data_IF_796561674233
#
_entry.id   IF_796561674233
#
_cell.length_a   1.000
_cell.length_b   1.000
_cell.length_c   1.000
_cell.angle_alpha   90.00
_cell.angle_beta   90.00
_cell.angle_gamma   90.00
#
_symmetry.space_group_name_H-M   'P 1'
#
loop_
_entity.id
_entity.type
_entity.pdbx_description
1 polymer ?
#
# COMPACT_ATOMS: atom_id res chain seq x y z
N UNK A 1 -22.40 -15.28 1.25
CA UNK A 1 -20.83 -14.68 2.13
C UNK A 1 -21.34 -13.80 3.31
N UNK A 2 -21.37 -13.81 4.71
CA UNK A 2 -22.66 -12.72 5.34
C UNK A 2 -21.54 -11.79 6.27
N UNK A 3 -20.93 -10.79 5.68
CA UNK A 3 -19.50 -10.28 6.16
C UNK A 3 -19.26 -9.37 4.72
N UNK A 4 -18.67 -8.04 5.03
CA UNK A 4 -17.94 -7.04 4.06
C UNK A 4 -16.52 -7.26 4.75
N UNK A 5 -15.50 -7.78 3.81
CA UNK A 5 -14.23 -7.63 4.41
C UNK A 5 -13.54 -6.39 4.65
N UNK A 6 -13.15 -6.06 6.23
CA UNK A 6 -12.57 -5.02 6.36
C UNK A 6 -11.69 -5.22 6.56
N UNK A 7 -10.37 -4.13 6.41
CA UNK A 7 -9.02 -3.69 6.76
C UNK A 7 -8.90 -2.78 7.70
N UNK A 8 -8.05 -4.01 9.05
CA UNK A 8 -8.33 -3.72 10.97
C UNK A 8 -6.60 -3.43 11.00
N UNK A 9 -6.22 -2.14 11.47
CA UNK A 9 -5.11 -2.36 11.99
C UNK A 9 -5.73 -2.72 13.69
N UNK A 10 -4.29 -3.90 13.90
CA UNK A 10 -4.58 -4.59 14.87
C UNK A 10 -3.49 -4.59 15.91
N UNK A 11 -3.06 -4.88 16.89
CA UNK A 11 -1.29 -4.88 18.13
C UNK A 11 -0.86 -6.38 17.17
N UNK A 12 0.33 -5.92 16.82
CA UNK A 12 0.65 -7.18 16.24
C UNK A 12 0.77 -8.61 17.36
N UNK A 13 1.10 -8.59 18.74
CA UNK A 13 0.78 -9.49 19.44
C UNK A 13 -0.03 -10.35 20.00
N UNK A 14 -1.40 -9.58 18.88
CA UNK A 14 -2.22 -11.19 18.74
C UNK A 14 -1.84 -11.94 17.94
N UNK A 15 -1.09 -12.15 16.94
CA UNK A 15 -0.32 -13.10 16.33
C UNK A 15 1.14 -13.47 16.80
N UNK A 16 1.39 -13.20 17.73
CA UNK A 16 2.79 -13.59 18.56
C UNK A 16 2.07 -14.43 20.14
N UNK A 17 0.89 -15.29 20.18
CA UNK A 17 1.39 -15.80 21.40
C UNK A 17 -0.32 -14.97 22.10
N UNK A 18 -0.54 -13.78 21.98
CA UNK A 18 -1.47 -12.91 22.83
C UNK A 18 -1.02 -11.84 23.28
N UNK A 19 0.28 -11.62 23.03
CA UNK A 19 1.51 -10.85 24.37
C UNK A 19 1.16 -9.32 23.71
N UNK A 20 -0.32 -9.17 24.15
CA UNK A 20 -0.50 -7.76 24.16
C UNK A 20 -0.13 -6.31 24.91
N UNK A 21 0.88 -5.34 24.87
CA UNK A 21 1.10 -4.35 25.61
C UNK A 21 0.71 -2.90 25.49
N UNK A 22 0.83 -1.90 25.96
CA UNK A 22 0.56 -0.56 25.59
C UNK A 22 1.58 -0.23 24.93
N UNK A 23 1.23 0.31 24.03
CA UNK A 23 2.37 1.37 22.75
C UNK A 23 2.82 0.53 22.04
N UNK A 24 2.46 -0.79 21.45
CA UNK A 24 2.62 -2.08 21.03
C UNK A 24 2.96 -1.30 18.93
N UNK A 25 3.49 -2.28 18.54
CA UNK A 25 3.23 -2.10 17.17
C UNK A 25 1.98 -2.57 16.95
N UNK A 26 1.87 -2.26 15.05
CA UNK A 26 0.39 -2.38 14.26
C UNK A 26 0.73 -3.39 13.39
N UNK A 27 -0.29 -3.88 13.07
CA UNK A 27 -0.25 -4.72 11.52
C UNK A 27 -1.44 -4.29 10.79
N UNK A 28 -1.25 -4.20 9.89
CA UNK A 28 -2.88 -4.23 8.75
C UNK A 28 -3.36 -5.60 8.68
N UNK A 29 -4.53 -5.86 9.13
CA UNK A 29 -5.17 -7.69 9.26
C UNK A 29 -6.59 -7.01 8.37
N UNK A 30 -6.87 -8.16 7.49
CA UNK A 30 -8.28 -8.26 6.81
C UNK A 30 -9.38 -9.34 7.78
N UNK A 31 -10.41 -8.54 8.17
CA UNK A 31 -11.14 -9.20 8.81
C UNK A 31 -11.94 -10.31 7.45
N UNK A 32 -11.97 -11.57 7.81
CA UNK A 32 -12.20 -12.21 6.57
C UNK A 32 -13.68 -13.05 6.85
N UNK A 33 -14.34 -12.93 7.86
CA UNK A 33 -15.21 -14.44 7.81
C UNK A 33 -15.99 -13.65 9.61
N UNK A 34 -17.05 -13.22 9.95
CA UNK A 34 -17.84 -13.01 11.19
C UNK A 34 -19.06 -14.35 11.28
N UNK A 35 -18.40 -14.65 12.72
CA UNK A 35 -19.96 -16.04 12.76
C UNK A 35 -20.57 -15.14 14.12
N UNK A 36 -21.61 -15.18 13.70
CA UNK A 36 -22.93 -14.33 14.52
C UNK A 36 -23.27 -15.23 16.03
N UNK A 37 -23.21 -16.68 15.60
CA UNK A 37 -23.11 -17.41 16.91
C UNK A 37 -22.44 -17.80 17.54
N UNK A 38 -21.21 -17.25 17.37
CA UNK A 38 -20.12 -17.32 18.63
C UNK A 38 -19.60 -16.01 18.85
N UNK A 39 -19.98 -14.40 18.24
CA UNK A 39 -19.93 -13.37 17.98
C UNK A 39 -18.28 -13.29 18.09
N UNK A 40 -17.27 -14.03 16.78
CA UNK A 40 -15.98 -14.21 16.57
C UNK A 40 -15.91 -13.33 15.23
N UNK A 41 -14.58 -13.65 15.00
CA UNK A 41 -14.06 -12.73 13.62
C UNK A 41 -12.59 -13.50 13.45
N UNK A 42 -12.54 -13.49 12.27
CA UNK A 42 -11.82 -14.45 11.66
C UNK A 42 -10.88 -13.80 10.63
N UNK A 43 -9.48 -12.91 11.52
CA UNK A 43 -8.55 -12.34 10.96
C UNK A 43 -7.31 -13.11 10.29
N UNK A 44 -7.25 -12.67 8.79
CA UNK A 44 -6.09 -12.89 8.29
C UNK A 44 -5.31 -11.89 8.27
N UNK A 45 -3.47 -11.67 8.69
CA UNK A 45 -2.51 -11.02 8.46
C UNK A 45 -2.23 -11.68 6.96
N UNK A 46 -1.74 -10.85 5.90
CA UNK A 46 -0.71 -11.33 4.79
C UNK A 46 0.43 -12.24 4.75
N UNK A 47 1.69 -11.67 6.24
CA UNK A 47 2.36 -12.82 6.20
C UNK A 47 2.06 -13.84 7.66
N UNK A 48 0.94 -14.31 8.23
CA UNK A 48 0.38 -15.15 9.18
C UNK A 48 -0.31 -15.97 9.22
N UNK A 49 -0.66 -16.95 10.11
CA UNK A 49 -2.03 -17.96 9.44
C UNK A 49 -3.22 -17.08 10.32
N UNK A 50 -4.59 -17.56 9.76
CA UNK A 50 -5.49 -16.85 10.29
C UNK A 50 -5.86 -17.15 11.85
N UNK A 51 -5.77 -16.73 12.61
CA UNK A 51 -6.86 -16.51 13.77
C UNK A 51 -8.11 -16.38 14.02
N UNK A 52 -8.78 -16.82 14.97
CA UNK A 52 -10.47 -16.40 15.54
C UNK A 52 -10.07 -15.80 16.66
N UNK A 53 -10.88 -14.90 16.84
CA UNK A 53 -11.18 -13.86 17.68
C UNK A 53 -12.22 -13.92 18.23
N UNK A 54 -12.49 -12.68 19.45
CA UNK A 54 -14.02 -12.28 19.86
C UNK A 54 -14.04 -11.14 19.26
N UNK A 55 -15.18 -10.32 19.07
CA UNK A 55 -15.38 -8.93 19.28
C UNK A 55 -14.37 -8.07 20.28
N UNK A 56 -14.38 -8.60 21.60
CA UNK A 56 -14.10 -8.11 22.61
C UNK A 56 -12.29 -8.00 22.59
N UNK A 57 -11.81 -9.50 22.27
CA UNK A 57 -10.04 -9.40 21.73
C UNK A 57 -9.79 -8.23 21.05
N UNK A 58 -10.31 -8.13 19.52
CA UNK A 58 -9.96 -7.49 18.98
C UNK A 58 -9.96 -5.74 19.04
N UNK A 59 -11.46 -5.60 19.94
CA UNK A 59 -11.54 -4.25 20.42
C UNK A 59 -10.25 -4.10 21.45
N UNK A 60 -9.62 -4.70 22.45
CA UNK A 60 -8.30 -4.87 23.24
C UNK A 60 -7.27 -4.25 22.21
N UNK A 61 -6.81 -5.31 21.70
CA UNK A 61 -6.17 -5.18 20.83
C UNK A 61 -5.69 -3.77 19.91
N UNK A 62 -7.16 -3.09 19.84
CA UNK A 62 -7.20 -1.79 18.70
C UNK A 62 -6.59 -0.56 19.48
N UNK A 63 -7.50 -0.76 21.04
CA UNK A 63 -7.24 0.39 22.51
C UNK A 63 -5.51 0.22 22.62
N UNK A 64 -5.09 -0.50 22.54
CA UNK A 64 -3.60 -0.69 22.74
C UNK A 64 -2.42 0.19 21.76
N UNK A 65 -2.58 0.13 20.63
CA UNK A 65 -1.75 0.76 19.31
C UNK A 65 -1.52 2.30 19.74
N UNK A 66 -0.30 2.15 19.34
CA UNK A 66 0.33 3.55 19.40
C UNK A 66 -0.56 4.90 18.84
N UNK A 67 -1.10 4.50 17.50
CA UNK A 67 -1.36 5.62 16.62
C UNK A 67 -3.00 5.96 17.08
N UNK A 68 -3.43 6.76 17.60
CA UNK A 68 -4.94 7.04 17.74
C UNK A 68 -5.58 7.54 16.35
N UNK A 69 -5.02 7.85 15.18
CA UNK A 69 -4.89 7.73 13.83
C UNK A 69 -6.00 6.27 13.41
N UNK A 70 -4.98 5.53 13.86
CA UNK A 70 -5.10 3.86 13.05
C UNK A 70 -6.56 3.25 14.18
N UNK A 71 -6.26 3.60 16.13
CA UNK A 71 -8.05 2.91 16.17
C UNK A 71 -9.05 3.86 15.79
N UNK A 72 -9.00 4.53 15.21
CA UNK A 72 -10.26 5.16 14.88
C UNK A 72 -10.92 5.10 12.77
N UNK A 73 -10.03 3.93 12.32
CA UNK A 73 -10.21 3.41 11.09
C UNK A 73 -10.43 1.98 10.92
N UNK A 74 -12.15 1.89 10.40
CA UNK A 74 -12.93 1.14 11.09
C UNK A 74 -13.41 -0.14 11.50
N UNK A 75 -13.88 -0.48 12.20
CA UNK A 75 -14.38 -2.03 12.24
C UNK A 75 -16.15 -1.95 12.71
N UNK A 76 -16.79 -2.34 11.52
CA UNK A 76 -18.49 -2.65 11.55
C UNK A 76 -18.37 -3.98 10.80
N UNK A 77 -18.71 -5.25 11.68
CA UNK A 77 -19.86 -6.45 11.06
C UNK A 77 -20.86 -6.52 11.69
N UNK A 78 -22.27 -5.79 11.27
CA UNK A 78 -23.51 -6.72 11.20
C UNK A 78 -23.93 -6.87 10.03
N UNK A 79 -23.68 -8.04 9.64
CA UNK A 79 -24.53 -8.46 8.13
C UNK A 79 -26.07 -8.44 8.28
N UNK A 80 -26.32 -7.51 7.97
CA UNK A 80 -27.77 -6.70 7.32
C UNK A 80 -28.13 -7.81 6.56
N UNK A 81 -28.82 -8.45 6.64
CA UNK A 81 -29.85 -9.11 5.80
C UNK A 81 -30.24 -8.47 4.79
N UNK A 82 -29.84 -7.29 4.33
CA UNK A 82 -30.28 -6.66 3.42
C UNK A 82 -29.39 -7.49 1.85
N UNK A 83 -30.54 -7.77 1.01
CA UNK A 83 -30.47 -8.03 -0.41
C UNK A 83 -29.40 -7.53 -0.62
N UNK A 84 -28.41 -7.20 -1.49
CA UNK A 84 -27.35 -6.13 -2.32
C UNK A 84 -28.40 -5.99 -3.70
N UNK A 85 -28.75 -4.98 -3.69
CA UNK A 85 -29.27 -4.09 -4.99
C UNK A 85 -28.26 -3.30 -5.98
N UNK A 86 -28.49 -3.64 -6.86
CA UNK A 86 -28.02 -2.17 -8.14
C UNK A 86 -27.83 -1.37 -7.92
N UNK A 87 -29.21 -0.54 -7.13
CA UNK A 87 -28.89 1.27 -6.56
C UNK A 87 -28.35 1.09 -5.42
N UNK A 88 -28.42 0.27 -4.46
CA UNK A 88 -27.08 0.07 -3.29
C UNK A 88 -25.38 -0.29 -3.79
N UNK A 89 -25.08 -0.87 -4.76
CA UNK A 89 -24.11 -1.05 -5.69
C UNK A 89 -23.81 0.13 -6.11
N UNK A 90 -24.54 1.55 -6.66
CA UNK A 90 -24.72 2.20 -7.65
C UNK A 90 -24.27 3.78 -6.28
N UNK A 91 -25.22 3.46 -5.37
CA UNK A 91 -24.76 4.92 -3.98
C UNK A 91 -23.46 4.67 -3.83
N UNK A 92 -23.02 3.28 -3.32
CA UNK A 92 -22.19 2.87 -2.17
C UNK A 92 -20.67 3.20 -3.48
N UNK A 93 -21.10 2.71 -5.20
CA UNK A 93 -19.43 3.14 -5.45
C UNK A 93 -19.38 4.94 -5.70
N UNK A 94 -20.51 5.49 -5.76
CA UNK A 94 -20.28 6.92 -5.96
C UNK A 94 -19.74 7.22 -4.59
N UNK A 95 -20.26 6.83 -3.32
CA UNK A 95 -19.72 7.33 -2.21
C UNK A 95 -17.92 7.05 -2.22
N UNK A 96 -17.60 5.67 -2.72
CA UNK A 96 -16.30 5.12 -2.46
C UNK A 96 -15.37 6.29 -3.95
N UNK A 97 -15.85 6.14 -4.83
CA UNK A 97 -15.56 6.86 -6.14
C UNK A 97 -14.42 8.42 -5.50
N UNK A 98 -16.19 9.01 -5.12
CA UNK A 98 -15.64 10.37 -4.45
C UNK A 98 -14.58 10.50 -4.30
N UNK A 99 -14.64 9.56 -2.63
CA UNK A 99 -13.39 9.57 -1.41
C UNK A 99 -11.83 9.85 -2.53
N UNK A 100 -12.14 8.59 -3.28
CA UNK A 100 -10.67 8.31 -3.96
C UNK A 100 -10.63 9.35 -4.87
N UNK A 101 -11.23 9.93 -5.58
CA UNK A 101 -11.03 11.23 -6.38
C UNK A 101 -10.67 12.38 -5.26
N UNK A 102 -11.16 12.85 -4.07
CA UNK A 102 -10.60 13.78 -3.41
C UNK A 102 -9.60 13.57 -3.10
N UNK A 103 -8.88 12.18 -2.60
CA UNK A 103 -7.59 11.79 -1.68
C UNK A 103 -6.73 11.64 -3.02
N UNK A 104 -6.93 11.82 -4.16
CA UNK A 104 -5.84 11.93 -5.29
C UNK A 104 -5.32 13.33 -5.81
N UNK A 105 -6.42 13.59 -5.65
CA UNK A 105 -6.39 15.50 -5.76
C UNK A 105 -5.93 16.45 -4.82
N UNK A 106 -5.92 15.29 -3.60
CA UNK A 106 -5.67 16.32 -2.07
C UNK A 106 -4.02 16.72 -2.09
N UNK A 107 -3.86 18.21 -1.47
CA UNK A 107 -2.63 18.52 -2.00
C UNK A 107 -1.93 18.73 -0.52
N UNK A 108 -2.59 18.50 0.66
CA UNK A 108 -2.26 18.77 1.84
C UNK A 108 -1.54 17.08 2.76
N UNK A 109 -2.11 15.88 2.02
CA UNK A 109 -1.88 14.80 2.02
C UNK A 109 -1.73 13.70 1.07
N UNK A 110 -0.60 12.76 0.60
CA UNK A 110 -0.28 11.80 0.44
C UNK A 110 1.62 11.91 -0.02
N UNK A 111 1.82 10.36 0.24
CA UNK A 111 2.49 10.09 -0.06
C UNK A 111 2.51 9.12 -1.69
N UNK A 112 1.34 9.10 -1.96
CA UNK A 112 0.68 8.37 -2.92
C UNK A 112 -0.79 8.98 -3.45
N UNK A 113 -0.31 8.92 -4.85
CA UNK A 113 -1.19 10.18 -5.71
C UNK A 113 -0.54 11.35 -6.37
N UNK A 114 -1.61 11.96 -7.30
CA UNK A 114 -0.91 12.39 -8.50
C UNK A 114 -0.51 13.95 -8.03
N UNK A 115 -0.15 14.64 -6.56
CA UNK A 115 0.15 15.72 -5.98
C UNK A 115 1.52 15.30 -5.72
N UNK A 116 1.27 13.71 -5.00
CA UNK A 116 2.87 13.18 -4.56
C UNK A 116 3.64 12.78 -6.11
N UNK A 117 3.17 12.20 -6.86
CA UNK A 117 3.81 12.13 -7.80
C UNK A 117 4.40 13.11 -8.63
N UNK A 118 3.79 14.30 -8.92
CA UNK A 118 3.88 15.87 -9.34
C UNK A 118 5.48 15.88 -8.55
N UNK A 119 5.37 15.89 -7.54
CA UNK A 119 6.34 16.35 -6.38
C UNK A 119 7.41 15.54 -6.60
N UNK A 120 7.25 14.20 -6.44
CA UNK A 120 8.28 13.19 -6.88
C UNK A 120 9.41 13.46 -8.04
N UNK A 121 8.58 13.77 -9.08
CA UNK A 121 8.89 13.61 -10.83
C UNK A 121 9.99 15.31 -10.69
N UNK A 122 9.18 15.96 -9.97
CA UNK A 122 10.03 17.47 -9.69
C UNK A 122 11.68 17.14 -8.72
N UNK A 123 11.35 16.77 -7.58
CA UNK A 123 12.38 16.19 -6.88
C UNK A 123 13.57 15.17 -7.11
N UNK A 124 13.27 14.55 -8.34
CA UNK A 124 14.09 13.93 -9.29
C UNK A 124 15.23 14.06 -9.86
N UNK A 125 14.49 15.34 -10.55
CA UNK A 125 15.13 16.58 -11.59
C UNK A 125 15.54 17.34 -10.89
N UNK A 126 15.88 17.58 -9.56
CA UNK A 126 16.34 18.81 -8.98
C UNK A 126 17.37 18.68 -8.55
N UNK A 127 18.14 19.95 -8.92
CA UNK A 127 19.75 20.22 -8.17
C UNK A 127 20.19 21.09 -7.34
N UNK A 128 19.00 21.64 -6.64
CA UNK A 128 19.15 22.48 -5.78
C UNK A 128 19.35 21.68 -4.48
N UNK A 129 20.02 22.60 -3.68
CA UNK A 129 20.33 21.98 -2.30
C UNK A 129 19.47 21.09 -1.60
N UNK A 130 17.61 21.43 -1.84
CA UNK A 130 16.71 20.45 -1.16
C UNK A 130 16.27 19.33 -2.70
N UNK A 131 17.03 19.54 -3.69
CA UNK A 131 16.63 18.50 -4.52
C UNK A 131 17.85 16.90 -4.58
N UNK A 132 17.04 15.63 -4.47
CA UNK A 132 17.29 14.61 -4.61
C UNK A 132 18.33 13.95 -5.23
N UNK A 133 18.95 14.58 -6.50
CA UNK A 133 20.47 14.82 -7.16
C UNK A 133 21.31 15.26 -6.20
N UNK A 134 21.21 16.09 -5.13
CA UNK A 134 22.12 16.81 -4.65
C UNK A 134 21.73 16.18 -2.69
N UNK A 135 20.63 15.69 -2.54
CA UNK A 135 20.56 15.35 -1.11
C UNK A 135 20.97 13.55 -1.03
N UNK A 136 20.75 12.91 -2.15
CA UNK A 136 21.53 11.98 -2.26
C UNK A 136 22.74 11.15 -2.76
N UNK A 137 23.68 12.29 -2.88
CA UNK A 137 24.87 12.37 -2.85
C UNK A 137 25.66 11.72 -1.55
N UNK A 138 24.84 11.57 -0.57
CA UNK A 138 25.25 10.60 0.36
C UNK A 138 25.11 9.17 0.24
N UNK A 139 25.48 8.20 0.43
CA UNK A 139 25.69 6.71 0.34
C UNK A 139 24.18 6.32 1.27
N UNK A 140 24.43 7.22 2.42
CA UNK A 140 23.40 6.29 3.45
C UNK A 140 22.28 6.53 3.08
N UNK A 141 21.70 8.34 2.29
CA UNK A 141 20.62 8.70 1.92
C UNK A 141 20.17 8.19 1.02
N UNK A 142 21.28 7.98 -0.45
CA UNK A 142 20.75 7.27 -1.47
C UNK A 142 20.22 5.74 -1.29
N UNK A 143 21.06 4.88 -0.62
CA UNK A 143 20.54 3.69 -0.41
C UNK A 143 19.24 3.29 0.59
N UNK A 144 19.12 4.57 2.05
CA UNK A 144 18.25 4.71 2.51
C UNK A 144 16.52 4.94 1.34
N UNK A 145 16.89 5.67 0.73
CA UNK A 145 15.79 5.94 -0.30
C UNK A 145 15.38 4.79 -0.96
N UNK A 146 16.30 3.98 -1.95
CA UNK A 146 15.95 3.13 -2.72
C UNK A 146 15.42 1.99 -2.31
N UNK A 147 16.13 2.08 -0.63
CA UNK A 147 14.92 0.93 -0.02
C UNK A 147 13.77 1.16 0.49
N UNK A 148 13.45 2.42 0.90
CA UNK A 148 12.50 2.78 1.75
C UNK A 148 11.47 2.61 -0.17
N UNK A 149 11.67 2.93 -0.95
CA UNK A 149 10.53 3.02 -2.16
C UNK A 149 10.15 1.98 -2.76
N UNK A 150 11.22 0.56 -2.71
CA UNK A 150 10.76 -0.94 -3.12
C UNK A 150 9.81 -1.35 -1.50
N UNK A 151 10.31 -1.18 -0.27
CA UNK A 151 9.76 -1.59 1.04
C UNK A 151 8.49 -0.97 1.10
N UNK A 152 8.05 -0.02 0.34
CA UNK A 152 6.27 0.85 0.73
C UNK A 152 6.21 0.29 -0.18
N UNK A 153 6.26 0.35 -1.43
CA UNK A 153 5.33 0.13 -2.70
C UNK A 153 4.98 -1.99 -3.00
N UNK A 154 6.51 -2.57 -2.11
CA UNK A 154 6.24 -4.05 -2.08
C UNK A 154 5.24 -4.71 -0.99
N UNK A 155 5.76 -3.77 0.19
CA UNK A 155 5.17 -5.08 1.16
C UNK A 155 4.08 -4.09 2.10
N UNK A 156 4.11 -2.82 2.15
CA UNK A 156 2.85 -1.84 2.67
C UNK A 156 1.76 -1.42 2.02
N UNK A 157 1.75 -1.73 0.25
CA UNK A 157 0.50 -1.22 -0.20
C UNK A 157 0.61 -2.66 -1.46
N UNK A 158 0.11 -3.34 -1.42
CA UNK A 158 -0.27 -4.91 -2.23
C UNK A 158 0.64 -5.18 -3.37
N UNK A 159 2.30 -5.01 -3.28
CA UNK A 159 2.86 -5.03 -4.37
C UNK A 159 2.62 -4.34 -5.04
N UNK A 160 1.58 -3.30 -5.76
CA UNK A 160 1.73 -2.57 -6.82
C UNK A 160 0.96 -0.95 -6.13
N UNK A 161 1.38 -0.26 -5.00
CA UNK A 161 0.82 0.79 -4.37
C UNK A 161 -0.86 0.58 -4.57
N UNK A 162 -1.59 -0.18 -4.17
CA UNK A 162 -2.70 -0.79 -4.22
C UNK A 162 -3.74 -0.88 -5.74
N UNK A 163 -2.67 -0.13 -6.35
CA UNK A 163 -3.24 -0.01 -7.85
C UNK A 163 -4.10 -1.99 -8.44
N UNK A 164 -3.83 -2.80 -8.04
CA UNK A 164 -4.35 -4.08 -8.16
C UNK A 164 -5.70 -4.05 -7.60
N UNK A 165 -5.62 -3.56 -6.00
CA UNK A 165 -6.74 -3.51 -5.45
C UNK A 165 -7.67 -2.86 -5.69
N UNK A 166 -7.45 -1.35 -6.55
CA UNK A 166 -8.45 -0.64 -7.09
C UNK A 166 -8.93 -1.55 -8.51
N UNK A 167 -8.05 -1.62 -9.13
CA UNK A 167 -8.55 -2.26 -10.64
C UNK A 167 -9.62 -3.09 -9.98
N UNK A 168 -9.51 -4.04 -9.07
CA UNK A 168 -9.90 -5.13 -8.71
C UNK A 168 -11.78 -4.90 -8.59
N UNK A 169 -11.40 -3.82 -7.61
CA UNK A 169 -12.86 -3.29 -7.07
C UNK A 169 -13.35 -2.23 -8.20
N UNK A 170 -12.94 -1.79 -9.06
CA UNK A 170 -13.72 -1.28 -10.21
C UNK A 170 -13.79 -2.22 -11.23
N UNK A 171 -13.53 -3.52 -11.45
CA UNK A 171 -13.95 -4.41 -12.49
C UNK A 171 -15.14 -4.91 -11.94
N UNK A 172 -15.55 -5.55 -10.75
CA UNK A 172 -16.90 -5.73 -9.91
C UNK A 172 -17.31 -4.95 -10.12
N UNK A 173 -17.25 -3.64 -9.89
CA UNK A 173 -18.43 -2.11 -10.05
C UNK A 173 -18.89 -2.39 -11.49
N UNK A 174 -17.88 -3.01 -12.48
CA UNK A 174 -18.77 -2.95 -13.95
C UNK A 174 -18.92 -3.94 -14.34
N UNK A 175 -18.88 -5.03 -13.49
CA UNK A 175 -19.78 -6.25 -13.58
C UNK A 175 -21.08 -5.85 -12.92
N UNK A 176 -21.05 -5.08 -12.32
CA UNK A 176 -22.52 -5.07 -11.54
C UNK A 176 -22.94 -3.78 -12.41
N UNK A 177 -22.70 -2.89 -12.87
CA UNK A 177 -23.04 -1.64 -13.41
C UNK A 177 -23.52 -1.12 -14.49
N UNK A 178 -22.16 -2.14 -15.59
CA UNK A 178 -22.10 -2.41 -17.05
C UNK A 178 -21.93 -0.98 -17.36
N UNK A 179 -21.24 -0.02 -16.63
CA UNK A 179 -20.69 1.25 -17.10
C UNK A 179 -19.10 1.22 -18.11
N UNK A 180 -18.92 1.26 -18.88
CA UNK A 180 -17.75 0.87 -19.35
C UNK A 180 -16.61 2.65 -19.16
N UNK A 181 -16.47 3.14 -18.26
CA UNK A 181 -15.72 3.37 -17.72
C UNK A 181 -15.25 3.51 -16.65
N UNK A 182 -15.79 3.00 -16.13
CA UNK A 182 -15.13 1.85 -14.52
C UNK A 182 -14.67 0.88 -15.18
N UNK A 183 -14.57 0.20 -16.58
CA UNK A 183 -13.56 -0.85 -17.14
C UNK A 183 -12.31 0.04 -17.52
N UNK A 184 -12.48 1.27 -18.25
CA UNK A 184 -11.18 1.94 -19.06
C UNK A 184 -10.43 2.13 -18.27
N UNK A 185 -11.00 2.81 -16.20
CA UNK A 185 -10.49 3.18 -15.02
C UNK A 185 -9.53 2.01 -14.79
N UNK A 186 -9.82 1.15 -14.89
CA UNK A 186 -9.66 -0.44 -13.98
C UNK A 186 -8.69 -0.84 -15.23
N UNK A 187 -8.56 -0.86 -16.49
CA UNK A 187 -7.56 -1.46 -17.03
C UNK A 187 -6.24 -0.12 -17.01
N UNK A 188 -6.42 0.84 -17.01
CA UNK A 188 -5.56 1.90 -16.61
C UNK A 188 -4.75 1.69 -15.33
N UNK A 189 -5.34 1.60 -14.44
CA UNK A 189 -4.81 1.20 -13.00
C UNK A 189 -4.03 -0.30 -13.27
N UNK A 190 -4.27 -1.07 -13.60
CA UNK A 190 -3.63 -2.20 -13.96
C UNK A 190 -2.25 -2.11 -14.72
N UNK A 191 -2.34 -1.03 -15.51
CA UNK A 191 -1.41 -0.38 -16.12
C UNK A 191 -0.57 0.24 -15.07
N UNK A 192 -0.79 0.77 -14.72
CA UNK A 192 -0.07 1.86 -13.27
C UNK A 192 0.57 1.23 -12.28
N UNK A 193 -0.40 -0.43 -12.06
CA UNK A 193 0.43 -1.19 -10.84
C UNK A 193 1.16 -1.45 -11.39
N UNK A 194 1.81 -1.92 -13.12
CA UNK A 194 2.95 -2.19 -13.17
C UNK A 194 4.01 -1.57 -13.48
N UNK A 195 3.50 -0.54 -14.03
CA UNK A 195 4.84 0.72 -13.74
C UNK A 195 4.86 0.93 -12.07
N UNK A 196 4.24 0.28 -11.23
CA UNK A 196 4.95 0.79 -9.62
C UNK A 196 5.46 0.01 -9.12
N UNK A 197 4.98 -1.41 -9.44
CA UNK A 197 6.67 -2.74 -9.65
C UNK A 197 7.92 -2.16 -10.20
N UNK A 198 7.64 -1.77 -11.19
CA UNK A 198 9.02 -1.52 -12.58
C UNK A 198 9.46 -0.43 -11.61
N UNK A 199 8.99 0.75 -10.95
CA UNK A 199 9.61 1.47 -9.97
C UNK A 199 10.65 1.20 -9.10
N UNK A 200 9.85 0.19 -8.18
CA UNK A 200 10.01 -0.48 -7.06
C UNK A 200 11.21 -1.49 -7.28
N UNK A 201 11.30 -2.21 -8.63
CA UNK A 201 12.03 -2.84 -8.78
C UNK A 201 13.59 -2.79 -9.91
N UNK A 202 13.27 -1.32 -10.20
CA UNK A 202 14.36 -0.44 -10.67
C UNK A 202 15.40 0.42 -9.49
N UNK A 203 13.86 0.56 -8.21
CA UNK A 203 15.19 1.31 -6.89
C UNK A 203 16.53 0.22 -6.66
N UNK A 204 16.09 -0.74 -6.81
CA UNK A 204 17.33 -1.92 -6.20
C UNK A 204 18.12 -2.43 -7.48
N UNK A 205 17.36 -1.92 -8.39
CA UNK A 205 18.30 -2.36 -10.09
C UNK A 205 19.80 -2.20 -9.63
N UNK A 206 20.31 -1.50 -9.12
CA UNK A 206 21.93 -1.41 -9.34
C UNK A 206 22.97 -2.38 -8.45
N UNK A 207 23.74 -2.93 -8.96
CA UNK A 207 24.57 -4.03 -8.95
C UNK A 207 25.16 -3.98 -6.88
N UNK A 208 25.43 -2.78 -6.26
CA UNK A 208 25.56 -2.77 -5.06
C UNK A 208 24.21 -2.95 -4.11
N UNK A 209 23.26 -2.85 -5.19
CA UNK A 209 21.53 -2.86 -4.15
C UNK A 209 21.35 -4.06 -4.44
N UNK A 210 21.60 -5.02 -5.24
CA UNK A 210 21.14 -6.34 -5.44
C UNK A 210 20.88 -7.07 -4.32
N UNK A 211 21.52 -7.65 -3.09
CA UNK A 211 22.34 -7.92 -1.81
C UNK A 211 20.34 -7.60 -1.47
N UNK A 212 20.41 -6.49 -1.60
CA UNK A 212 19.08 -6.21 -0.63
C UNK A 212 17.68 -6.53 -1.47
N UNK A 213 17.83 -6.35 -2.76
CA UNK A 213 16.78 -6.23 -3.58
C UNK A 213 16.22 -8.07 -3.35
N UNK A 214 17.69 -9.44 -3.51
CA UNK A 214 16.92 -10.17 -3.01
C UNK A 214 16.44 -10.79 -1.80
N UNK A 215 17.04 -10.19 -0.71
CA UNK A 215 16.27 -10.40 0.69
C UNK A 215 14.71 -9.68 0.83
N UNK A 216 14.34 -8.96 0.22
CA UNK A 216 13.24 -8.12 -0.05
C UNK A 216 12.35 -8.98 -0.74
N UNK A 217 12.69 -9.71 -2.12
CA UNK A 217 11.78 -10.19 -2.41
C UNK A 217 11.69 -11.86 -1.77
N UNK A 218 12.46 -12.11 -1.09
CA UNK A 218 12.37 -13.15 -0.17
C UNK A 218 10.98 -13.17 1.44
N UNK A 219 11.03 -11.92 1.48
CA UNK A 219 9.79 -10.95 2.35
C UNK A 219 8.50 -11.17 1.47
N UNK A 220 8.56 -11.20 0.88
CA UNK A 220 7.23 -11.82 -0.27
C UNK A 220 6.33 -13.06 0.33
N UNK A 221 7.08 -13.87 0.80
CA UNK A 221 6.61 -14.97 1.03
C UNK A 221 6.22 -15.19 2.76
N UNK A 222 5.17 -16.34 2.59
CA UNK A 222 4.47 -15.98 3.60
C UNK A 222 5.27 -16.63 4.69
N UNK A 223 5.29 -15.88 5.70
CA UNK A 223 6.51 -16.71 6.85
C UNK A 223 5.34 -18.05 8.13
N UNK A 224 5.71 -18.89 8.26
CA UNK A 224 5.01 -19.55 9.22
C UNK A 224 5.26 -18.87 10.84
N UNK A 225 5.55 -17.51 10.89
CA UNK A 225 5.29 -16.56 12.04
C UNK A 225 6.09 -15.42 12.07
N UNK A 226 5.56 -14.75 12.50
CA UNK A 226 5.65 -13.16 12.72
C UNK A 226 6.97 -12.57 13.62
N UNK A 227 7.62 -13.76 14.50
CA UNK A 227 9.13 -13.78 14.65
C UNK A 227 10.21 -14.56 13.71
N UNK A 228 9.71 -15.12 12.59
CA UNK A 228 10.73 -15.67 11.67
C UNK A 228 10.46 -14.01 10.38
N UNK A 229 9.51 -13.59 10.68
CA UNK A 229 9.22 -12.10 9.59
C UNK A 229 10.43 -11.05 10.55
N UNK A 230 10.56 -10.75 11.84
CA UNK A 230 11.22 -9.89 12.17
C UNK A 230 12.30 -10.46 12.28
N UNK A 231 12.84 -11.36 12.20
CA UNK A 231 14.21 -12.04 12.08
C UNK A 231 14.96 -11.62 11.05
N UNK A 232 14.44 -12.14 9.67
CA UNK A 232 14.03 -11.45 8.11
C UNK A 232 14.55 -10.06 8.05
N UNK A 233 13.45 -9.28 8.61
CA UNK A 233 13.62 -7.65 8.98
C UNK A 233 15.27 -7.43 9.04
N UNK A 234 15.23 -7.68 10.33
CA UNK A 234 16.58 -7.50 10.90
C UNK A 234 17.77 -7.83 10.10
N UNK A 235 17.81 -9.37 9.65
CA UNK A 235 19.10 -9.56 8.91
C UNK A 235 19.04 -8.44 7.95
N UNK A 236 18.22 -7.90 7.16
CA UNK A 236 17.36 -6.77 5.65
C UNK A 236 18.40 -5.36 6.67
N UNK A 237 17.98 -5.49 7.82
CA UNK A 237 18.97 -3.91 8.10
C UNK A 237 19.94 -4.26 8.35
N UNK A 238 20.79 -5.52 8.80
CA UNK A 238 22.05 -5.09 8.61
C UNK A 238 22.62 -5.50 7.65
N UNK A 239 21.98 -5.95 6.23
CA UNK A 239 22.80 -5.73 5.33
C UNK A 239 22.65 -4.86 4.54
N UNK A 240 21.26 -3.46 4.98
CA UNK A 240 21.31 -2.71 4.87
C UNK A 240 22.60 -1.61 5.10
N UNK A 241 22.82 -1.90 6.61
CA UNK A 241 23.94 -1.26 7.08
C UNK A 241 25.70 -1.15 5.91
N UNK A 242 25.76 -2.66 6.15
CA UNK A 242 26.75 -3.04 4.96
C UNK A 242 26.72 -1.99 3.89
N UNK A 243 25.56 -2.50 3.34
CA UNK A 243 25.75 -1.21 1.68
C UNK A 243 25.87 0.26 1.82
N UNK A 244 25.33 0.29 2.84
CA UNK A 244 25.53 1.64 3.18
C UNK A 244 27.34 1.87 3.52
N UNK A 245 28.10 0.86 4.05
CA UNK A 245 29.32 1.45 4.29
C UNK A 245 30.57 1.28 3.40
N UNK A 246 30.27 0.10 2.44
CA UNK A 246 30.32 -0.39 0.76
C UNK A 246 30.37 0.51 -0.13
N UNK A 247 28.94 1.05 -0.69
CA UNK A 247 28.95 1.65 -1.90
C UNK A 247 29.38 2.74 -2.45
N UNK A 248 30.49 2.80 -3.47
CA UNK A 248 30.85 3.85 -4.20
C UNK A 248 29.83 4.72 -4.83
N UNK A 249 29.40 5.11 -4.91
CA UNK A 249 28.23 6.36 -5.25
C UNK A 249 29.24 7.22 -6.48
N UNK A 250 29.06 6.72 -7.63
CA UNK A 250 29.25 7.94 -9.21
C UNK A 250 28.52 8.34 -9.30
N UNK A 251 28.72 9.90 -9.12
CA UNK A 251 27.56 10.84 -9.16
C UNK A 251 26.85 10.69 -10.65
N UNK A 252 27.58 10.44 -11.55
CA UNK A 252 26.80 10.20 -12.56
C UNK A 252 25.95 8.86 -12.58
N UNK A 253 25.99 7.95 -12.59
CA UNK A 253 25.49 6.70 -12.28
C UNK A 253 24.24 6.81 -11.26
N UNK A 254 23.99 7.89 -10.02
CA UNK A 254 22.99 8.35 -8.95
C UNK A 254 22.18 9.23 -9.95
N UNK A 255 22.77 9.85 -10.97
CA UNK A 255 21.82 10.90 -11.81
C UNK A 255 20.99 9.99 -12.95
N UNK A 256 21.48 8.79 -13.58
CA UNK A 256 21.37 8.32 -14.19
C UNK A 256 19.66 7.44 -13.99
N UNK A 257 20.62 7.40 -12.37
CA UNK A 257 19.08 6.06 -11.83
C UNK A 257 18.15 7.19 -11.44
N UNK A 258 18.02 8.53 -10.77
CA UNK A 258 17.09 8.98 -11.26
C UNK A 258 16.08 9.74 -12.29
N UNK A 259 16.89 9.62 -13.11
CA UNK A 259 16.51 10.24 -14.21
C UNK A 259 15.50 9.07 -14.92
N UNK A 260 16.03 7.65 -14.64
CA UNK A 260 14.98 6.65 -15.02
C UNK A 260 14.06 6.65 -13.86
N UNK A 261 13.95 6.91 -12.60
CA UNK A 261 13.05 7.07 -12.22
C UNK A 261 11.95 7.84 -12.09
N UNK A 262 12.76 8.96 -12.70
CA UNK A 262 11.63 10.15 -12.82
C UNK A 262 10.78 9.52 -14.24
N UNK A 263 11.11 9.24 -15.42
CA UNK A 263 10.83 8.92 -15.99
C UNK A 263 9.60 7.72 -16.08
N UNK A 264 9.97 6.84 -14.71
CA UNK A 264 8.67 5.78 -14.38
C UNK A 264 7.72 6.71 -13.24
N UNK A 265 7.79 7.19 -12.55
CA UNK A 265 6.96 7.97 -11.88
C UNK A 265 6.20 9.09 -12.92
N UNK A 266 6.87 9.66 -14.15
CA UNK A 266 5.96 10.91 -15.09
C UNK A 266 4.65 9.46 -15.31
N UNK A 267 5.17 8.06 -15.98
CA UNK A 267 4.23 7.07 -16.79
C UNK A 267 3.05 7.10 -15.66
N UNK A 268 3.26 6.72 -14.38
CA UNK A 268 2.58 6.49 -13.26
C UNK A 268 1.54 7.46 -13.45
N UNK A 269 2.29 8.86 -13.63
CA UNK A 269 1.51 10.16 -13.20
C UNK A 269 0.22 10.37 -14.32
N UNK A 270 0.91 10.16 -15.90
CA UNK A 270 0.35 10.18 -16.93
C UNK A 270 -1.44 9.36 -17.09
N UNK A 271 -0.82 7.95 -16.69
CA UNK A 271 -1.82 6.99 -16.72
C UNK A 271 -2.72 7.37 -15.34
N UNK A 272 -2.49 7.53 -14.38
CA UNK A 272 -3.26 7.69 -13.10
C UNK A 272 -3.99 8.99 -13.28
N UNK A 273 -4.13 10.11 -14.31
CA UNK A 273 -4.33 11.27 -14.69
C UNK A 273 -5.25 10.82 -15.01
N UNK A 274 -5.03 9.77 -16.38
CA UNK A 274 -6.05 9.31 -17.18
C UNK A 274 -7.51 8.74 -16.80
N UNK A 275 -6.87 7.28 -15.54
CA UNK A 275 -7.56 6.97 -15.19
C UNK A 275 -8.94 7.41 -14.20
N UNK A 276 -8.40 8.31 -13.84
CA UNK A 276 -9.29 9.38 -12.94
C UNK A 276 -9.87 10.74 -13.56
N UNK A 277 -9.89 10.91 -14.70
CA UNK A 277 -10.52 11.07 -15.69
C UNK A 277 -11.58 10.53 -15.93
N UNK A 278 -12.14 9.18 -16.23
CA UNK A 278 -12.94 8.59 -16.08
C UNK A 278 -13.53 8.07 -14.98
N UNK A 279 -13.26 8.55 -14.11
CA UNK A 279 -14.00 8.22 -12.65
C UNK A 279 -14.64 8.95 -12.16
N UNK A 280 -13.76 10.69 -12.55
CA UNK A 280 -14.43 11.93 -12.83
C UNK A 280 -15.66 12.04 -13.05
N UNK A 281 -15.90 11.41 -14.59
CA UNK A 281 -17.26 11.47 -15.40
C UNK A 281 -18.04 10.39 -14.78
N UNK A 282 -17.75 9.21 -14.54
CA UNK A 282 -18.28 8.31 -13.89
C UNK A 282 -19.39 8.93 -12.33
N UNK A 283 -18.67 9.65 -11.73
CA UNK A 283 -18.85 10.13 -10.80
C UNK A 283 -20.03 11.39 -10.95
N UNK A 284 -19.69 11.73 -11.42
CA UNK A 284 -20.79 13.22 -12.11
C UNK A 284 -21.83 12.41 -12.41
N UNK A 285 -22.23 11.84 -13.49
CA UNK A 285 -23.26 11.20 -14.38
C UNK A 285 -24.33 10.12 -13.57
N UNK A 286 -24.00 9.19 -12.36
CA UNK A 286 -24.46 9.13 -11.42
C UNK A 286 -25.26 9.48 -10.30
N UNK A 287 -26.35 9.72 -10.86
CA UNK A 287 -27.43 10.44 -10.17
C UNK A 287 -27.63 9.66 -8.26
#
# INVERSE_FOLDING_TARGET
>A
MNGIPCILAVHEGLFTGKDIHINGDHVYTTAIKYDPTRNTITLRHTFSHEIVLTKEEIMTARSTIVTNKLRNQMLWIEPTNTTITPSKISNFSKESIGVTLHHAFNDRMSNFGLTALTKFEKMLRSTSKQGWLTLFQNPKHFVNACYYVNYWITHNTDGAAFRYMYSTYLDFLFSELNDERLKQSCDLFNQSARLWIELSNYALSLKPLQPLNKNLEELTICFDSLHAYKNKISKIQLEKTKVIETIDLDAEKVKHHFTQMSRIVRNIKEIEDEALAYLQEYHQQIK
#
